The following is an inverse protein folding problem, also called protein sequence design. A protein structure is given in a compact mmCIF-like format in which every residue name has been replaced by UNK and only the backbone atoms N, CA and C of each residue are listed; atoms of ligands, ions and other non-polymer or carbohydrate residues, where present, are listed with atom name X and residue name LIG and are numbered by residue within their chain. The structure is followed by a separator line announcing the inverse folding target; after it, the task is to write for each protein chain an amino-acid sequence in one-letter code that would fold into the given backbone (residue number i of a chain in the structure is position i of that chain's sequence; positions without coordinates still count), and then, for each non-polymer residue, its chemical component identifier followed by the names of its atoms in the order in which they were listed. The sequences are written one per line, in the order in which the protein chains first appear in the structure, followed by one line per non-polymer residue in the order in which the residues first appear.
data_IF_546753694663
#
_entry.id   IF_546753694663
#
_cell.length_a   1.000
_cell.length_b   1.000
_cell.length_c   1.000
_cell.angle_alpha   90.00
_cell.angle_beta   90.00
_cell.angle_gamma   90.00
#
_symmetry.space_group_name_H-M   'P 1'
#
loop_
_entity.id
_entity.type
_entity.pdbx_description
1 polymer ?
#
# COMPACT_ATOMS: atom_id res chain seq x y z
N UNK A 1 10.19 -9.46 -11.83
CA UNK A 1 9.87 -10.32 -10.79
C UNK A 1 9.03 -8.89 -9.94
N UNK A 2 7.69 -9.41 -9.13
CA UNK A 2 6.97 -8.30 -8.72
C UNK A 2 7.52 -8.32 -7.05
N UNK A 3 8.27 -7.39 -6.75
CA UNK A 3 8.72 -7.75 -5.30
C UNK A 3 7.74 -6.67 -4.42
N UNK A 4 6.98 -7.24 -4.07
CA UNK A 4 5.43 -6.69 -3.14
C UNK A 4 4.49 -7.37 -2.46
N UNK A 5 3.45 -7.10 -2.31
CA UNK A 5 2.60 -8.21 -1.28
C UNK A 5 1.11 -7.48 -1.41
N UNK A 6 0.41 -8.38 -1.40
CA UNK A 6 -1.25 -7.92 -0.99
C UNK A 6 -1.58 -8.11 0.28
N UNK A 7 -2.57 -7.46 0.35
CA UNK A 7 -3.03 -7.38 2.10
C UNK A 7 -4.51 -7.21 2.15
N UNK A 8 -5.36 -8.03 2.79
CA UNK A 8 -5.99 -8.14 3.40
C UNK A 8 -6.53 -8.08 4.81
N UNK A 9 -6.75 -7.16 5.43
CA UNK A 9 -6.81 -6.52 7.01
C UNK A 9 -8.47 -6.37 7.66
N UNK A 10 -9.03 -7.23 8.07
CA UNK A 10 -10.48 -7.24 8.70
C UNK A 10 -10.48 -5.87 9.83
N UNK A 11 -11.15 -5.11 9.71
CA UNK A 11 -11.56 -3.88 10.62
C UNK A 11 -12.73 -4.80 11.46
N UNK A 12 -13.34 -4.86 11.03
CA UNK A 12 -15.00 -6.05 11.97
C UNK A 12 -15.08 -7.05 11.18
N UNK A 13 -15.92 -7.75 11.32
CA UNK A 13 -16.71 -8.51 10.43
C UNK A 13 -17.27 -8.43 9.07
N UNK A 14 -17.52 -7.18 9.21
CA UNK A 14 -17.90 -6.36 7.89
C UNK A 14 -17.30 -5.32 7.08
N UNK A 15 -16.00 -4.46 7.58
CA UNK A 15 -15.26 -4.08 7.22
C UNK A 15 -13.76 -4.07 6.90
N UNK A 16 -13.25 -4.17 5.70
CA UNK A 16 -11.93 -4.58 5.51
C UNK A 16 -11.10 -3.79 4.98
N UNK A 17 -10.10 -3.56 5.06
CA UNK A 17 -9.10 -2.84 4.52
C UNK A 17 -8.35 -4.13 3.47
N UNK A 18 -7.97 -4.06 2.28
CA UNK A 18 -7.53 -4.61 0.99
C UNK A 18 -6.38 -3.96 0.27
N UNK A 19 -5.26 -4.10 -0.22
CA UNK A 19 -4.78 -3.59 -0.85
C UNK A 19 -3.62 -4.12 -1.22
N UNK A 20 -2.32 -3.66 -1.82
CA UNK A 20 -1.14 -4.39 -2.43
C UNK A 20 0.37 -2.97 -2.46
N UNK A 21 0.89 -3.75 -2.36
CA UNK A 21 2.19 -3.00 -2.40
C UNK A 21 3.39 -3.61 -3.12
N UNK A 22 3.78 -2.76 -3.88
CA UNK A 22 4.99 -2.91 -5.00
C UNK A 22 5.69 -2.22 -4.99
N UNK A 23 7.43 -2.47 -5.30
CA UNK A 23 8.55 -1.86 -5.72
C UNK A 23 8.08 -0.88 -7.48
N UNK A 24 8.46 0.50 -7.17
CA UNK A 24 8.13 1.42 -8.06
C UNK A 24 9.24 1.21 -9.47
N UNK A 25 10.18 0.55 -8.90
CA UNK A 25 11.60 0.04 -10.23
C UNK A 25 11.76 -0.76 -11.44
N UNK A 26 10.67 -0.78 -11.76
CA UNK A 26 10.43 -1.80 -12.94
C UNK A 26 8.54 -1.16 -13.51
N UNK A 27 8.70 -1.47 -15.01
CA UNK A 27 7.51 -1.12 -15.93
C UNK A 27 6.00 -0.80 -15.05
N UNK A 28 5.47 0.04 -15.10
CA UNK A 28 4.01 0.02 -14.44
C UNK A 28 3.20 -1.00 -14.86
N UNK A 29 2.88 -1.79 -13.49
CA UNK A 29 2.11 -3.06 -13.38
C UNK A 29 0.85 -3.30 -13.43
N UNK A 30 0.10 -3.11 -13.73
CA UNK A 30 -1.44 -2.89 -13.95
C UNK A 30 -2.24 -3.65 -12.92
N UNK A 31 -1.55 -3.72 -11.20
CA UNK A 31 -1.42 -4.63 -10.00
C UNK A 31 -2.93 -4.09 -9.32
N UNK A 32 -3.22 -2.57 -9.54
CA UNK A 32 -4.74 -2.41 -9.05
C UNK A 32 -5.91 -2.74 -9.59
N UNK A 33 -5.77 -2.67 -11.42
CA UNK A 33 -6.82 -3.60 -11.86
C UNK A 33 -6.59 -4.98 -11.63
N UNK A 34 -5.98 -6.02 -11.27
CA UNK A 34 -5.82 -7.37 -11.22
C UNK A 34 -6.72 -7.57 -9.50
N UNK A 35 -5.97 -6.81 -8.71
CA UNK A 35 -6.44 -6.65 -7.33
C UNK A 35 -8.21 -6.37 -7.54
N UNK A 36 -8.14 -5.14 -7.96
CA UNK A 36 -10.52 -5.27 -8.18
C UNK A 36 -10.53 -6.33 -9.17
N UNK A 37 -10.50 -7.02 -9.77
CA UNK A 37 -10.95 -8.07 -10.35
C UNK A 37 -11.05 -8.97 -9.34
N UNK A 38 -9.77 -9.79 -8.83
CA UNK A 38 -10.25 -10.62 -7.73
C UNK A 38 -10.82 -9.82 -6.96
N UNK A 39 -10.99 -8.82 -6.49
CA UNK A 39 -11.97 -8.35 -5.08
C UNK A 39 -13.31 -8.78 -5.81
N UNK A 40 -13.50 -8.41 -7.21
CA UNK A 40 -15.40 -8.57 -7.55
C UNK A 40 -15.31 -9.92 -7.83
N UNK A 41 -14.76 -10.97 -8.15
CA UNK A 41 -15.03 -12.31 -8.09
C UNK A 41 -15.26 -13.11 -7.18
N UNK A 42 -14.88 -12.28 -5.93
CA UNK A 42 -14.83 -13.34 -4.36
C UNK A 42 -16.52 -13.12 -4.05
N UNK A 43 -16.85 -14.75 -3.37
CA UNK A 43 -18.05 -14.33 -3.08
C UNK A 43 -18.42 -14.02 -1.73
N UNK A 44 -17.15 -13.54 -1.32
CA UNK A 44 -17.54 -12.98 0.44
C UNK A 44 -17.29 -11.73 0.09
N UNK A 45 -17.25 -10.59 -0.97
CA UNK A 45 -17.39 -9.36 -1.00
C UNK A 45 -18.42 -9.15 -1.88
N UNK A 46 -19.58 -10.18 -2.29
CA UNK A 46 -20.69 -9.98 -2.82
C UNK A 46 -21.48 -8.99 -1.89
N UNK A 47 -21.92 -8.08 -3.07
CA UNK A 47 -22.60 -6.84 -2.46
C UNK A 47 -22.15 -5.84 -1.75
N UNK A 48 -20.38 -5.89 -1.98
CA UNK A 48 -19.39 -5.27 -0.63
C UNK A 48 -19.52 -4.00 -1.47
N UNK A 49 -19.66 -2.59 -0.82
CA UNK A 49 -19.48 -1.47 -1.00
C UNK A 49 -17.85 -0.99 -0.70
N UNK A 50 -17.39 0.35 -1.98
CA UNK A 50 -16.01 1.02 -1.75
C UNK A 50 -16.25 1.92 -0.61
N UNK A 51 -15.90 2.12 0.68
CA UNK A 51 -16.09 3.57 1.37
C UNK A 51 -15.29 4.36 0.96
N UNK A 52 -13.49 3.59 1.09
CA UNK A 52 -12.75 4.78 0.57
C UNK A 52 -11.09 4.03 -0.08
N UNK A 53 -10.71 5.19 -0.61
CA UNK A 53 -9.55 4.93 -1.31
C UNK A 53 -8.12 5.21 -1.62
N UNK A 54 -7.22 4.73 -1.60
CA UNK A 54 -5.67 5.77 -1.18
C UNK A 54 -4.61 5.17 -1.76
N UNK A 55 -3.87 5.80 -2.24
CA UNK A 55 -2.74 5.32 -2.91
C UNK A 55 -1.24 6.11 -1.75
N UNK A 56 -0.38 5.48 -1.79
CA UNK A 56 0.99 6.31 -1.61
C UNK A 56 2.24 5.91 -2.01
N UNK A 57 3.34 6.32 -2.15
CA UNK A 57 4.81 5.90 -2.17
C UNK A 57 5.25 5.60 -1.02
N UNK A 58 5.42 4.71 0.00
CA UNK A 58 6.45 4.45 1.01
C UNK A 58 8.08 4.07 0.79
N UNK A 59 9.02 4.77 1.35
CA UNK A 59 10.48 3.83 1.40
C UNK A 59 10.74 2.60 1.73
N UNK A 60 11.38 2.05 0.97
CA UNK A 60 12.03 0.48 1.38
C UNK A 60 13.09 1.00 1.49
N UNK A 61 14.05 1.99 1.89
CA UNK A 61 15.54 1.52 2.21
C UNK A 61 15.93 1.93 3.47
N UNK A 62 16.92 1.47 4.07
CA UNK A 62 17.97 2.55 4.98
C UNK A 62 17.33 4.03 5.54
N UNK A 63 17.17 4.68 6.49
CA UNK A 63 17.17 5.84 6.62
C UNK A 63 18.07 6.89 6.17
N UNK A 64 18.71 7.91 6.11
CA UNK A 64 19.36 8.93 5.78
C UNK A 64 20.50 8.71 6.52
N UNK A 65 21.69 8.76 6.60
CA UNK A 65 23.08 8.74 7.58
C UNK A 65 23.16 9.35 8.77
N UNK A 66 22.46 10.95 8.03
CA UNK A 66 21.78 11.65 9.32
C UNK A 66 20.42 12.12 8.49
N UNK A 67 19.39 12.52 10.25
CA UNK A 67 18.11 12.73 9.98
C UNK A 67 18.19 14.25 10.59
N UNK A 68 19.05 15.24 11.29
CA UNK A 68 19.79 16.13 11.70
C UNK A 68 20.18 17.20 11.04
N UNK A 69 20.06 18.06 10.93
CA UNK A 69 21.16 19.36 10.89
C UNK A 69 20.81 20.52 12.08
N UNK A 70 21.47 22.17 12.20
CA UNK A 70 21.17 22.73 13.06
C UNK A 70 20.23 23.29 12.36
N UNK A 71 18.97 23.29 13.76
CA UNK A 71 17.70 24.02 13.34
C UNK A 71 16.80 22.81 12.85
N UNK A 72 17.01 21.61 12.22
CA UNK A 72 16.35 20.27 11.55
C UNK A 72 16.41 19.27 12.24
N UNK A 73 15.25 18.77 11.88
CA UNK A 73 15.02 17.12 12.16
C UNK A 73 13.74 16.98 10.74
N UNK A 74 14.63 15.46 10.15
CA UNK A 74 13.49 14.51 9.40
C UNK A 74 12.94 13.23 10.74
N UNK A 75 11.53 13.47 10.88
CA UNK A 75 11.35 12.02 11.19
C UNK A 75 10.25 11.22 10.18
N UNK A 76 9.66 9.90 10.77
CA UNK A 76 9.02 9.38 10.21
C UNK A 76 9.35 8.81 8.73
N UNK A 77 8.60 8.51 7.33
CA UNK A 77 8.43 8.52 6.23
C UNK A 77 9.64 9.70 5.07
N UNK A 78 9.83 10.72 5.92
CA UNK A 78 10.35 11.96 5.46
C UNK A 78 12.18 11.41 5.75
N UNK A 79 12.20 10.42 6.91
CA UNK A 79 13.84 10.51 7.45
C UNK A 79 13.92 8.92 6.51
N UNK A 80 13.18 8.41 5.15
CA UNK A 80 13.65 7.32 4.59
C UNK A 80 13.33 6.04 5.26
#
# INVERSE_FOLDING_TARGET
RAAGYLWYFPRTPTEINVGLGFQMNEQPMHLVEDLREDLRNRPEFEGAVVEDKLGAALPTRRPYDSAVAPGFIAVGDAAG
#
